data_IF_152250710227
#
_entry.id   IF_152250710227
#
_cell.length_a   1.000
_cell.length_b   1.000
_cell.length_c   1.000
_cell.angle_alpha   90.00
_cell.angle_beta   90.00
_cell.angle_gamma   90.00
#
_symmetry.space_group_name_H-M   'P 1'
#
loop_
_entity.id
_entity.type
_entity.pdbx_description
1 polymer ?
#
# COMPACT_ATOMS: atom_id res chain seq x y z
N UNK A 1 -17.01 36.75 65.19
CA UNK A 1 -16.11 35.26 64.89
C UNK A 1 -16.70 34.55 64.05
N UNK A 2 -16.34 34.71 62.43
CA UNK A 2 -16.74 34.11 61.53
C UNK A 2 -15.91 32.86 61.14
N UNK A 3 -15.75 31.35 61.18
CA UNK A 3 -15.13 30.55 60.88
C UNK A 3 -14.92 30.61 59.22
N UNK A 4 -13.60 30.27 58.68
CA UNK A 4 -13.65 30.09 57.17
C UNK A 4 -14.12 28.31 56.74
N UNK A 5 -15.04 28.72 55.94
CA UNK A 5 -15.13 26.93 55.24
C UNK A 5 -13.89 26.65 54.46
N UNK A 6 -13.81 25.02 54.72
CA UNK A 6 -12.61 23.95 54.32
C UNK A 6 -13.15 23.93 52.93
N UNK A 7 -12.64 24.20 51.99
CA UNK A 7 -12.20 24.06 50.30
C UNK A 7 -11.72 22.36 50.24
N UNK A 8 -12.97 21.71 49.60
CA UNK A 8 -12.56 19.96 49.47
C UNK A 8 -11.89 20.15 48.38
N UNK A 9 -10.89 19.85 48.09
CA UNK A 9 -10.08 19.55 46.61
C UNK A 9 -10.58 18.51 45.98
N UNK A 10 -11.36 18.73 44.86
CA UNK A 10 -11.17 17.17 44.23
C UNK A 10 -10.39 16.88 43.50
N UNK A 11 -9.89 15.62 43.40
CA UNK A 11 -8.94 15.00 42.77
C UNK A 11 -8.75 15.40 41.54
N UNK A 12 -7.41 15.90 40.61
CA UNK A 12 -7.91 15.85 39.12
C UNK A 12 -8.19 14.77 38.25
N UNK A 13 -9.39 14.98 37.84
CA UNK A 13 -9.72 13.42 36.89
C UNK A 13 -8.81 13.13 35.90
N UNK A 14 -8.39 11.95 36.13
CA UNK A 14 -7.02 11.20 35.20
C UNK A 14 -8.29 11.23 34.12
N UNK A 15 -8.36 11.94 33.10
CA UNK A 15 -8.65 11.74 31.64
C UNK A 15 -7.97 10.53 30.87
N UNK A 16 -8.36 9.17 31.22
CA UNK A 16 -7.96 8.42 30.48
C UNK A 16 -7.76 8.47 29.17
N UNK A 17 -7.22 9.00 28.24
CA UNK A 17 -7.33 9.39 26.90
C UNK A 17 -7.54 7.91 25.85
N UNK A 18 -8.66 7.62 25.32
CA UNK A 18 -9.33 6.83 24.99
C UNK A 18 -8.78 6.75 23.46
N UNK A 19 -7.00 6.14 23.63
CA UNK A 19 -6.69 6.12 22.40
C UNK A 19 -7.26 4.97 21.61
N UNK A 20 -7.80 5.68 20.60
CA UNK A 20 -8.49 4.64 19.40
C UNK A 20 -7.77 3.76 19.07
N UNK A 21 -8.23 2.71 18.79
CA UNK A 21 -7.92 1.22 18.93
C UNK A 21 -6.90 1.50 17.74
N UNK A 22 -5.59 1.02 17.80
CA UNK A 22 -4.45 1.33 16.97
C UNK A 22 -4.98 0.81 15.63
N UNK A 23 -5.14 2.39 14.93
CA UNK A 23 -6.16 2.33 13.09
C UNK A 23 -4.92 2.16 12.51
N UNK A 24 -4.10 1.06 12.56
CA UNK A 24 -2.90 1.37 11.58
C UNK A 24 -3.53 0.30 10.55
N UNK A 25 -2.86 0.70 8.82
CA UNK A 25 -3.44 -0.28 8.07
C UNK A 25 -1.43 -0.04 7.21
N UNK A 26 -1.31 -1.10 6.92
CA UNK A 26 -0.10 -0.95 5.37
C UNK A 26 -1.41 -2.19 4.30
N UNK A 27 -1.18 -0.98 3.09
CA UNK A 27 -1.64 -2.13 2.20
C UNK A 27 -0.67 -1.91 1.07
N UNK A 28 -0.43 -2.83 0.53
CA UNK A 28 0.96 -3.28 -0.56
C UNK A 28 0.25 -3.63 -1.83
N UNK A 29 0.64 -3.21 -3.18
CA UNK A 29 0.74 -3.27 -4.24
C UNK A 29 1.60 -3.58 -4.74
N UNK A 30 1.80 -4.33 -6.16
CA UNK A 30 2.32 -4.13 -7.73
C UNK A 30 2.50 -3.19 -7.82
N UNK A 31 3.53 -2.30 -8.67
CA UNK A 31 3.34 -1.63 -9.70
C UNK A 31 2.22 -2.15 -10.64
N UNK A 32 1.64 -1.28 -11.69
CA UNK A 32 1.00 -1.75 -12.84
C UNK A 32 1.21 -2.45 -13.50
N UNK A 33 1.14 -2.86 -14.77
CA UNK A 33 1.44 -3.61 -15.83
C UNK A 33 2.77 -3.39 -16.77
N UNK A 34 3.67 -3.48 -16.68
CA UNK A 34 4.60 -3.55 -17.93
C UNK A 34 4.77 -3.76 -18.92
N UNK A 35 5.84 -3.09 -19.69
CA UNK A 35 5.62 -3.28 -21.14
C UNK A 35 6.39 -4.83 -21.42
N UNK A 36 6.08 -5.19 -23.06
CA UNK A 36 6.69 -6.57 -23.37
C UNK A 36 7.97 -6.70 -23.35
N UNK A 37 8.99 -7.22 -23.11
CA UNK A 37 10.69 -7.23 -23.07
C UNK A 37 10.85 -6.72 -24.31
N UNK A 38 10.16 -7.01 -25.38
CA UNK A 38 10.43 -7.24 -26.65
C UNK A 38 9.02 -7.00 -27.52
N UNK A 39 8.78 -5.75 -28.20
CA UNK A 39 7.79 -5.35 -29.03
C UNK A 39 6.32 -4.69 -28.31
N UNK A 40 5.21 -5.01 -28.76
CA UNK A 40 4.10 -4.63 -27.83
C UNK A 40 3.29 -5.71 -26.98
N UNK A 41 3.12 -5.14 -25.94
CA UNK A 41 2.41 -3.76 -25.15
C UNK A 41 3.62 -3.08 -25.28
N UNK A 42 3.76 -1.52 -25.66
CA UNK A 42 5.01 -0.98 -25.44
C UNK A 42 4.63 -0.37 -23.94
N UNK A 43 5.45 0.31 -23.36
CA UNK A 43 5.52 1.35 -22.34
C UNK A 43 5.04 3.09 -22.30
N UNK A 44 4.42 3.63 -21.96
CA UNK A 44 4.01 4.60 -22.69
C UNK A 44 4.20 6.31 -21.54
N UNK A 45 4.62 7.38 -21.52
CA UNK A 45 4.62 7.76 -20.95
C UNK A 45 3.14 8.88 -20.75
N UNK A 46 3.28 9.76 -19.41
CA UNK A 46 1.48 10.08 -19.63
C UNK A 46 1.70 11.10 -20.88
N UNK A 47 2.54 11.85 -21.83
CA UNK A 47 2.34 12.33 -22.97
C UNK A 47 2.06 11.38 -24.11
N UNK A 48 2.25 9.95 -24.24
CA UNK A 48 1.86 9.05 -24.93
C UNK A 48 3.32 8.83 -26.45
N UNK A 49 4.33 9.20 -25.37
CA UNK A 49 5.63 8.93 -26.52
C UNK A 49 6.20 7.78 -25.83
N UNK A 50 6.55 6.21 -26.34
CA UNK A 50 7.39 4.93 -26.23
C UNK A 50 8.52 5.59 -24.77
N UNK A 51 8.64 4.44 -23.63
CA UNK A 51 9.31 4.54 -22.98
C UNK A 51 9.34 3.44 -21.82
N UNK A 52 10.61 2.27 -22.09
CA UNK A 52 10.20 0.99 -22.03
C UNK A 52 10.23 0.95 -20.07
N UNK A 53 10.19 2.08 -19.29
CA UNK A 53 10.74 2.25 -18.12
C UNK A 53 9.19 2.88 -17.33
N UNK A 54 8.33 2.67 -18.77
CA UNK A 54 6.85 3.45 -18.07
C UNK A 54 6.11 2.55 -18.17
N UNK A 55 4.96 2.42 -17.79
CA UNK A 55 3.73 1.68 -17.60
C UNK A 55 3.46 1.50 -18.99
N UNK A 56 2.58 0.22 -19.53
CA UNK A 56 1.92 0.29 -20.62
C UNK A 56 0.52 0.84 -20.34
N UNK A 57 0.03 0.47 -21.45
CA UNK A 57 -1.38 1.13 -21.83
C UNK A 57 -2.65 1.11 -20.47
N UNK A 58 -2.31 -0.85 -20.31
CA UNK A 58 -3.30 -1.42 -19.66
C UNK A 58 -2.30 -1.26 -18.43
N UNK A 59 -1.38 -0.98 -17.90
CA UNK A 59 -1.32 -0.47 -16.60
C UNK A 59 -1.37 1.40 -16.30
N UNK A 60 -1.37 1.94 -17.28
CA UNK A 60 -2.46 3.63 -16.75
C UNK A 60 -3.73 3.28 -16.88
N UNK A 61 -4.38 2.37 -17.67
CA UNK A 61 -5.90 2.16 -17.01
C UNK A 61 -5.70 1.41 -15.61
N UNK A 62 -5.27 0.80 -15.26
CA UNK A 62 -5.41 0.20 -13.77
C UNK A 62 -4.85 0.98 -12.94
N UNK A 63 -3.66 1.94 -12.62
CA UNK A 63 -3.72 2.97 -12.45
C UNK A 63 -4.81 4.31 -12.09
N UNK A 64 -5.41 4.43 -13.25
CA UNK A 64 -6.73 5.04 -13.23
C UNK A 64 -8.26 4.43 -12.48
N UNK A 65 -8.07 3.01 -12.36
CA UNK A 65 -8.81 2.15 -11.47
C UNK A 65 -9.12 2.58 -10.08
N UNK A 66 -7.81 2.53 -9.41
CA UNK A 66 -7.38 1.91 -8.26
C UNK A 66 -7.96 4.01 -7.40
N UNK A 67 -7.97 4.65 -8.58
CA UNK A 67 -8.55 5.95 -7.88
C UNK A 67 -10.04 5.58 -7.35
N UNK A 68 -10.46 5.26 -8.28
CA UNK A 68 -12.21 4.49 -7.61
C UNK A 68 -11.83 3.47 -6.53
N UNK A 69 -10.95 2.37 -6.60
CA UNK A 69 -10.83 1.40 -5.35
C UNK A 69 -10.69 1.75 -4.33
N UNK A 70 -9.78 2.92 -4.16
CA UNK A 70 -9.29 3.59 -2.83
C UNK A 70 -9.58 5.04 -2.13
N UNK A 71 -10.34 5.66 -3.21
CA UNK A 71 -10.81 7.21 -3.38
C UNK A 71 -12.11 7.36 -3.74
N UNK A 72 -12.88 6.41 -3.71
CA UNK A 72 -14.24 6.56 -4.64
C UNK A 72 -14.78 7.95 -4.82
N UNK A 73 -15.61 8.60 -5.47
CA UNK A 73 -16.43 9.72 -5.70
C UNK A 73 -17.69 10.13 -4.46
N UNK A 74 -18.01 8.81 -4.15
CA UNK A 74 -19.15 8.24 -3.04
C UNK A 74 -19.02 7.59 -2.70
N UNK A 75 -19.22 7.56 -0.92
CA UNK A 75 -19.00 6.17 -0.30
C UNK A 75 -17.85 5.48 0.62
N UNK A 76 -17.16 4.63 0.32
CA UNK A 76 -16.27 4.27 1.45
C UNK A 76 -15.47 3.48 0.36
N UNK A 77 -14.34 3.44 0.61
CA UNK A 77 -13.57 2.23 -0.02
C UNK A 77 -13.84 0.41 -0.08
N UNK A 78 -13.46 -0.07 -1.08
CA UNK A 78 -14.05 -1.45 -0.75
C UNK A 78 -14.04 -2.20 0.65
N UNK A 79 -14.21 -3.05 1.10
CA UNK A 79 -14.27 -3.54 2.47
C UNK A 79 -12.94 -3.87 2.33
N UNK A 80 -12.39 -4.64 3.64
CA UNK A 80 -11.13 -4.86 3.68
C UNK A 80 -9.61 -3.47 3.18
N UNK A 81 -10.25 -2.60 2.50
CA UNK A 81 -9.53 -1.28 2.02
C UNK A 81 -9.40 0.25 3.10
N UNK A 82 -8.69 1.02 3.06
CA UNK A 82 -8.67 2.36 3.55
C UNK A 82 -8.49 3.37 2.95
N UNK A 83 -9.08 4.19 2.35
CA UNK A 83 -8.21 5.24 1.41
C UNK A 83 -6.71 5.55 2.80
N UNK A 84 -5.88 6.06 1.39
CA UNK A 84 -4.58 6.12 2.01
C UNK A 84 -4.47 7.41 3.02
N UNK A 85 -3.69 8.02 4.11
CA UNK A 85 -3.07 8.99 4.22
C UNK A 85 -1.72 9.26 3.92
N UNK A 86 -1.50 8.23 3.53
CA UNK A 86 0.47 8.34 3.30
C UNK A 86 0.66 7.11 2.05
N UNK A 87 1.07 7.64 0.91
CA UNK A 87 1.56 7.12 -0.17
C UNK A 87 3.24 6.57 -0.39
N UNK A 88 3.56 5.67 -0.47
CA UNK A 88 4.94 5.35 -1.24
C UNK A 88 5.49 4.29 -2.38
N UNK A 89 6.16 4.90 -2.92
CA UNK A 89 6.34 4.68 -4.06
C UNK A 89 8.11 4.17 -4.14
N UNK A 90 8.66 3.21 -4.90
CA UNK A 90 9.77 2.36 -4.71
C UNK A 90 10.47 3.90 -5.67
N UNK A 91 11.88 4.48 -5.56
CA UNK A 91 12.18 5.35 -5.71
C UNK A 91 12.96 5.34 -7.24
N UNK A 92 12.58 5.77 -7.99
CA UNK A 92 13.46 6.00 -9.92
C UNK A 92 14.77 6.01 -9.63
N UNK A 93 15.67 5.06 -9.25
CA UNK A 93 17.17 5.17 -9.41
C UNK A 93 17.91 4.67 -10.83
N UNK A 94 18.78 5.18 -11.19
CA UNK A 94 20.24 4.55 -12.12
C UNK A 94 19.08 4.19 -13.05
N UNK A 95 18.42 4.88 -14.21
CA UNK A 95 17.55 4.41 -15.13
C UNK A 95 16.65 3.41 -14.73
N UNK A 96 16.54 2.79 -13.50
CA UNK A 96 15.17 1.91 -13.29
C UNK A 96 13.76 2.21 -13.13
N UNK A 97 12.99 1.36 -13.14
CA UNK A 97 11.49 1.69 -13.53
C UNK A 97 10.59 2.96 -13.07
N UNK A 98 10.18 3.76 -12.96
CA UNK A 98 8.67 5.01 -12.95
C UNK A 98 7.73 3.95 -12.29
N UNK A 99 7.53 2.83 -12.77
CA UNK A 99 6.16 2.65 -12.77
C UNK A 99 5.73 2.13 -11.43
N UNK A 100 6.06 1.97 -10.15
CA UNK A 100 5.54 2.00 -9.11
C UNK A 100 4.95 3.94 -8.39
N UNK A 101 6.20 4.59 -9.14
CA UNK A 101 5.35 6.24 -8.97
C UNK A 101 4.64 6.24 -9.86
N UNK A 102 4.52 6.00 -11.25
CA UNK A 102 3.18 6.02 -12.15
C UNK A 102 1.80 5.50 -11.43
N UNK A 103 1.62 4.01 -11.14
CA UNK A 103 0.79 3.56 -10.40
C UNK A 103 0.11 4.41 -9.58
N UNK A 104 0.94 5.01 -8.54
CA UNK A 104 0.21 5.58 -8.00
C UNK A 104 -0.31 7.09 -7.58
N UNK A 105 0.48 7.70 -8.38
CA UNK A 105 0.51 9.21 -9.16
C UNK A 105 -0.67 9.60 -9.36
N UNK A 106 -1.84 8.81 -10.52
CA UNK A 106 -3.57 9.50 -10.40
C UNK A 106 -3.93 9.25 -8.99
N UNK A 107 -3.68 8.33 -8.40
CA UNK A 107 -4.21 8.51 -6.68
C UNK A 107 -4.01 9.71 -5.78
N UNK A 108 -2.60 9.50 -6.11
CA UNK A 108 -2.05 10.85 -4.93
C UNK A 108 -2.36 12.04 -5.41
N UNK A 109 -2.09 12.20 -6.83
CA UNK A 109 -3.66 13.58 -7.43
C UNK A 109 -4.74 14.23 -6.63
N UNK A 110 -5.33 12.39 -6.61
CA UNK A 110 -6.70 12.64 -6.43
C UNK A 110 -6.91 13.26 -4.80
N UNK A 111 -6.01 12.65 -4.14
CA UNK A 111 -6.24 13.07 -2.47
C UNK A 111 -5.38 14.27 -2.05
N UNK A 112 -4.53 14.74 -2.89
CA UNK A 112 -3.98 15.58 -2.88
C UNK A 112 -2.32 15.39 -1.88
N UNK A 113 -2.20 14.47 -1.89
CA UNK A 113 -0.92 13.54 -1.12
C UNK A 113 0.67 14.01 -2.31
N UNK A 114 1.52 14.09 -1.87
CA UNK A 114 2.78 13.77 -1.90
C UNK A 114 3.03 12.40 -1.90
N UNK A 115 3.74 11.23 -2.76
CA UNK A 115 4.32 10.08 -2.92
C UNK A 115 5.85 10.39 -2.41
N UNK A 116 5.78 9.70 -1.53
CA UNK A 116 7.32 9.00 -0.71
C UNK A 116 7.96 8.57 -1.50
N UNK A 117 9.23 8.98 -2.24
CA UNK A 117 10.02 8.26 -3.07
C UNK A 117 11.51 8.31 -2.40
N UNK A 118 11.76 7.99 -1.29
CA UNK A 118 13.17 8.02 -0.79
C UNK A 118 13.65 6.75 -0.69
N UNK A 119 12.86 5.93 -0.48
CA UNK A 119 13.36 4.26 -0.84
C UNK A 119 13.27 3.80 -2.11
N UNK A 120 14.83 3.08 -2.21
CA UNK A 120 14.52 2.01 -3.60
C UNK A 120 14.70 0.74 -3.46
N UNK A 121 14.78 -0.24 -4.21
CA UNK A 121 14.79 -1.30 -4.39
C UNK A 121 16.36 -1.58 -3.71
N UNK A 122 16.39 -2.48 -2.39
CA UNK A 122 17.00 -3.15 -1.73
C UNK A 122 16.96 -2.47 -0.12
N UNK A 123 15.96 -0.98 -0.62
CA UNK A 123 15.80 -0.49 0.91
C UNK A 123 15.01 -1.12 1.50
N UNK A 124 14.50 -2.47 1.48
CA UNK A 124 12.88 -2.77 1.91
C UNK A 124 13.08 -2.75 3.60
N UNK A 125 13.88 -2.75 4.47
CA UNK A 125 13.85 -3.16 5.54
C UNK A 125 13.93 -1.46 6.05
N UNK A 126 14.36 -0.76 5.84
CA UNK A 126 14.42 1.25 6.01
C UNK A 126 12.63 1.41 5.68
N UNK A 127 12.35 0.68 4.73
CA UNK A 127 10.79 1.28 4.43
C UNK A 127 9.94 0.83 5.33
N UNK A 128 10.25 -0.81 5.54
CA UNK A 128 9.32 -2.01 7.01
C UNK A 128 9.34 -0.95 8.02
N UNK A 129 10.77 -0.81 8.38
CA UNK A 129 10.66 -0.25 9.79
C UNK A 129 9.83 1.12 9.89
N UNK A 130 9.97 2.22 8.72
CA UNK A 130 9.05 3.08 8.87
C UNK A 130 7.81 3.41 9.01
N UNK A 131 7.20 2.64 7.97
CA UNK A 131 5.60 2.26 7.90
C UNK A 131 5.33 1.53 8.94
N UNK A 132 6.48 0.58 9.95
CA UNK A 132 5.49 -0.48 11.55
C UNK A 132 5.09 0.30 12.21
N UNK A 133 5.52 1.98 12.53
CA UNK A 133 5.31 2.64 13.40
C UNK A 133 4.26 3.67 12.91
N UNK A 134 3.56 3.76 11.25
CA UNK A 134 3.36 5.15 10.73
C UNK A 134 1.91 4.89 11.27
N UNK A 135 1.19 5.90 12.05
CA UNK A 135 -0.33 5.83 12.06
C UNK A 135 -1.01 6.10 10.63
N UNK A 136 -2.40 5.67 10.67
CA UNK A 136 -3.50 5.96 10.08
C UNK A 136 -3.04 5.10 8.96
N UNK A 137 -3.33 4.68 7.46
CA UNK A 137 -3.62 4.20 6.43
C UNK A 137 -2.44 4.19 5.46
N UNK A 138 -1.39 3.32 5.19
CA UNK A 138 0.04 3.65 4.19
C UNK A 138 -0.39 2.54 3.19
N UNK A 139 -0.16 3.25 1.87
CA UNK A 139 -0.01 2.11 0.71
C UNK A 139 1.06 2.05 0.08
N UNK A 140 1.41 1.21 -0.37
CA UNK A 140 2.95 0.65 -1.18
C UNK A 140 2.68 0.35 -2.40
N UNK A 141 3.18 0.84 -2.69
CA UNK A 141 3.77 0.89 -4.33
C UNK A 141 5.33 0.32 -4.53
N UNK A 142 5.21 -1.11 -4.98
CA UNK A 142 7.02 -1.71 -4.92
C UNK A 142 6.87 -2.76 -5.94
N UNK A 143 8.15 -3.06 -6.53
CA UNK A 143 7.99 -4.53 -6.98
C UNK A 143 7.55 -5.83 -6.61
N UNK A 144 7.48 -6.58 -7.45
CA UNK A 144 6.89 -8.23 -6.70
C UNK A 144 8.39 -8.65 -6.39
N UNK A 145 9.66 -8.91 -6.77
CA UNK A 145 10.49 -9.30 -6.39
C UNK A 145 10.80 -9.16 -4.55
N UNK A 146 10.35 -8.08 -4.11
CA UNK A 146 10.71 -7.18 -3.19
C UNK A 146 10.05 -6.80 -2.21
N UNK A 147 8.46 -7.16 -2.25
CA UNK A 147 7.27 -6.88 -1.65
C UNK A 147 7.45 -7.81 -0.52
N UNK A 148 7.90 -9.30 -0.51
CA UNK A 148 8.03 -10.16 0.44
C UNK A 148 9.36 -9.68 1.52
N UNK A 149 10.23 -9.09 0.86
CA UNK A 149 11.49 -8.63 2.45
C UNK A 149 10.32 -7.45 2.51
N UNK A 150 9.41 -6.44 2.44
CA UNK A 150 9.00 -5.57 3.27
C UNK A 150 8.32 -6.11 4.36
N UNK A 151 7.23 -7.75 3.95
CA UNK A 151 6.55 -8.24 4.97
C UNK A 151 7.55 -8.87 6.01
N UNK A 152 8.35 -9.67 5.50
CA UNK A 152 9.65 -9.74 6.74
C UNK A 152 9.90 -9.03 7.20
N UNK A 153 9.87 -7.72 7.53
CA UNK A 153 10.67 -6.59 8.44
C UNK A 153 9.75 -5.83 9.06
N UNK A 154 8.14 -6.24 8.78
CA UNK A 154 7.36 -6.02 9.37
C UNK A 154 7.61 -6.55 10.56
N UNK A 155 6.83 -6.17 12.07
CA UNK A 155 6.82 -7.03 13.01
C UNK A 155 6.35 -8.06 13.09
N UNK A 156 5.53 -8.89 14.02
CA UNK A 156 4.82 -10.13 14.34
C UNK A 156 3.45 -10.01 12.99
N UNK A 157 3.75 -10.97 12.25
CA UNK A 157 2.39 -11.01 11.03
C UNK A 157 1.83 -12.24 10.89
N UNK A 158 0.67 -12.43 10.95
CA UNK A 158 -0.26 -13.69 11.33
C UNK A 158 -1.66 -13.33 10.38
N UNK A 159 -1.92 -14.25 9.54
CA UNK A 159 -1.05 -15.71 8.93
C UNK A 159 -0.02 -14.81 8.31
N UNK A 160 1.01 -15.60 8.12
CA UNK A 160 2.05 -15.30 7.34
C UNK A 160 1.83 -15.60 5.48
N UNK A 161 2.37 -14.23 5.13
CA UNK A 161 2.23 -13.94 3.89
C UNK A 161 2.74 -15.17 3.15
N UNK A 162 2.12 -15.30 1.55
CA UNK A 162 2.78 -16.31 1.01
C UNK A 162 4.44 -15.76 0.61
N UNK A 163 5.46 -16.35 -0.08
CA UNK A 163 6.60 -16.21 0.07
C UNK A 163 7.26 -15.38 -1.11
N UNK A 164 6.54 -15.58 -2.26
CA UNK A 164 6.62 -15.33 -3.48
C UNK A 164 5.47 -14.32 -3.92
N UNK A 165 5.86 -13.02 -4.61
CA UNK A 165 4.56 -12.07 -5.63
C UNK A 165 4.77 -12.63 -6.64
N UNK A 166 3.67 -13.61 -7.33
CA UNK A 166 4.19 -14.40 -8.86
C UNK A 166 4.08 -13.22 -9.94
N UNK A 167 4.83 -13.33 -10.98
CA UNK A 167 5.10 -11.95 -12.06
C UNK A 167 4.12 -11.32 -12.89
N UNK A 168 3.28 -12.28 -13.05
CA UNK A 168 1.86 -12.12 -13.91
C UNK A 168 1.17 -11.49 -13.12
N UNK A 169 0.59 -11.38 -11.70
CA UNK A 169 -0.15 -10.70 -10.86
C UNK A 169 0.44 -9.24 -10.52
N UNK A 170 -0.93 -8.36 -11.12
CA UNK A 170 -0.96 -7.35 -11.00
C UNK A 170 -2.09 -6.49 -9.97
N UNK A 171 -3.39 -7.57 -10.00
CA UNK A 171 -4.40 -7.71 -9.25
C UNK A 171 -5.01 -7.82 -7.99
N UNK A 172 -3.64 -8.24 -7.07
CA UNK A 172 -4.54 -8.16 -5.59
C UNK A 172 -3.59 -7.08 -5.20
N UNK A 173 -3.83 -7.05 -3.49
CA UNK A 173 -3.72 -5.97 -2.73
C UNK A 173 -3.54 -6.99 -1.46
N UNK A 174 -2.30 -7.13 -0.89
CA UNK A 174 -2.63 -7.33 0.77
C UNK A 174 -2.35 -6.17 1.37
N UNK A 175 -2.91 -6.58 2.13
CA UNK A 175 -3.46 -5.54 3.79
C UNK A 175 -2.95 -6.35 4.67
N UNK A 176 -2.70 -5.40 5.80
CA UNK A 176 -1.75 -5.77 7.39
C UNK A 176 -2.79 -4.96 7.85
N UNK A 177 -3.68 -5.58 8.82
CA UNK A 177 -4.10 -4.54 9.86
C UNK A 177 -3.58 -4.82 11.14
N UNK A 178 -3.19 -3.72 12.51
CA UNK A 178 -2.60 -3.76 13.29
C UNK A 178 -3.86 -4.33 14.54
N UNK A 179 -3.03 -5.26 14.97
CA UNK A 179 -4.33 -5.47 16.09
C UNK A 179 -4.16 -4.85 17.62
N UNK A 180 -3.15 -4.65 17.92
CA UNK A 180 -2.59 -3.95 19.25
C UNK A 180 -1.45 -5.11 19.33
N UNK A 181 -1.30 -5.91 18.85
CA UNK A 181 -0.40 -6.96 19.04
C UNK A 181 1.04 -7.11 17.68
N UNK A 182 0.15 -7.11 16.74
CA UNK A 182 0.80 -7.57 15.58
C UNK A 182 0.08 -6.85 14.40
N UNK A 183 0.93 -7.62 13.37
CA UNK A 183 0.17 -7.67 11.68
C UNK A 183 -1.36 -8.60 11.72
N UNK A 184 -2.27 -8.10 11.20
CA UNK A 184 -3.54 -9.41 10.70
C UNK A 184 -3.57 -9.61 8.94
N UNK A 185 -2.73 -9.96 8.57
CA UNK A 185 -2.36 -10.71 7.05
C UNK A 185 -4.00 -10.42 5.81
N UNK A 186 -4.05 -10.11 5.17
CA UNK A 186 -5.21 -10.12 4.63
C UNK A 186 -5.00 -10.35 2.83
N UNK A 187 -5.67 -10.74 1.57
CA UNK A 187 -5.36 -10.41 0.57
C UNK A 187 -6.63 -10.36 0.20
N UNK A 188 -6.94 -9.05 -0.84
CA UNK A 188 -7.91 -8.11 -1.39
C UNK A 188 -7.90 -8.31 -2.80
N UNK A 189 -8.41 -9.13 -3.83
CA UNK A 189 -8.53 -9.11 -5.16
C UNK A 189 -8.85 -7.23 -5.36
N UNK A 190 -8.44 -7.11 -6.57
CA UNK A 190 -8.43 -5.25 -7.19
C UNK A 190 -10.19 -5.51 -8.23
N UNK A 191 -9.85 -6.94 -9.28
CA UNK A 191 -11.28 -6.90 -9.64
C UNK A 191 -11.52 -5.68 -10.68
N UNK A 192 -10.35 -4.87 -11.35
CA UNK A 192 -10.54 -3.26 -11.74
C UNK A 192 -10.74 -3.82 -13.30
N UNK A 193 -9.61 -4.78 -13.96
CA UNK A 193 -9.85 -5.00 -15.60
C UNK A 193 -10.53 -6.90 -15.63
N UNK A 194 -10.51 -6.79 -16.61
CA UNK A 194 -11.29 -8.33 -17.62
C UNK A 194 -10.63 -9.12 -16.98
N UNK A 195 -9.07 -9.19 -16.82
CA UNK A 195 -8.54 -10.05 -16.86
C UNK A 195 -7.99 -10.57 -15.19
N UNK A 196 -8.98 -9.99 -14.02
CA UNK A 196 -8.51 -10.07 -12.92
C UNK A 196 -8.91 -10.65 -12.61
N UNK A 197 -7.97 -12.03 -11.43
CA UNK A 197 -8.66 -13.31 -11.02
C UNK A 197 -8.94 -12.68 -9.41
N UNK A 198 -10.45 -13.66 -9.09
CA UNK A 198 -11.13 -13.12 -7.72
C UNK A 198 -10.49 -13.92 -7.03
N UNK A 199 -9.08 -14.61 -6.81
CA UNK A 199 -8.60 -15.37 -6.44
C UNK A 199 -7.08 -14.74 -5.20
N UNK A 200 -7.25 -14.92 -4.17
CA UNK A 200 -5.62 -14.64 -3.49
C UNK A 200 -4.65 -15.24 -4.25
N UNK A 201 -3.22 -14.95 -3.99
CA UNK A 201 -2.12 -15.79 -4.00
C UNK A 201 -1.52 -17.10 -3.03
N UNK A 202 -1.42 -17.66 -3.88
CA UNK A 202 -1.31 -18.70 -3.12
C UNK A 202 -0.07 -19.66 -2.89
N UNK A 203 0.66 -20.01 -2.02
CA UNK A 203 2.17 -20.68 -2.39
C UNK A 203 2.28 -21.81 -3.15
N UNK A 204 1.07 -21.98 -4.09
CA UNK A 204 0.79 -22.86 -5.17
C UNK A 204 1.03 -21.96 -6.07
N UNK A 205 1.07 -20.82 -6.28
CA UNK A 205 0.88 -20.31 -8.19
C UNK A 205 2.06 -19.89 -7.59
N UNK A 206 2.95 -19.53 -7.01
CA UNK A 206 4.50 -19.51 -7.05
C UNK A 206 5.42 -20.55 -7.47
N UNK A 207 4.96 -21.91 -7.88
CA UNK A 207 5.63 -23.13 -8.68
C UNK A 207 5.42 -23.02 -10.08
N UNK A 208 5.11 -22.48 -10.86
CA UNK A 208 4.37 -22.12 -12.18
C UNK A 208 5.41 -21.51 -13.28
N UNK A 209 6.68 -20.80 -12.26
CA UNK A 209 7.43 -19.89 -13.00
C UNK A 209 9.19 -20.80 -13.51
N UNK A 210 9.34 -21.99 -13.76
CA UNK A 210 10.29 -22.68 -14.51
C UNK A 210 10.23 -23.09 -15.55
#
# INVERSE_FOLDING_TARGET
MATPAAHDGLPPSGASADQPPNNRMIMIIRHAEKPHPAGSPYGVTPYGQQDPHSLSVTGWIRAGALVQLFAPARGEPLAGLRRPDTIYASAHSGGHSKRSIQTVDPLAARLGLQVVKHYAAGEEAHLAKEVDTRPGATLIAWHHEAIHSICHHLGTVDPRPPEHWPSDRFDVIWTFTHDGHGWRFAQVPQLLLPSDLPHPITARSALHET
#
